data_IF_547153761550
#
_entry.id   IF_547153761550
#
_cell.length_a   1.000
_cell.length_b   1.000
_cell.length_c   1.000
_cell.angle_alpha   90.00
_cell.angle_beta   90.00
_cell.angle_gamma   90.00
#
_symmetry.space_group_name_H-M   'P 1'
#
loop_
_entity.id
_entity.type
_entity.pdbx_description
1 polymer ?
#
# COMPACT_ATOMS: atom_id res chain seq x y z
N UNK A 1 15.00 10.16 -2.09
CA UNK A 1 14.25 9.72 -0.96
C UNK A 1 13.59 11.67 -0.52
N UNK A 2 14.30 12.43 -0.57
CA UNK A 2 14.47 13.57 0.17
C UNK A 2 13.13 14.41 -0.40
N UNK A 3 11.91 14.24 -0.95
CA UNK A 3 11.02 15.02 -0.98
C UNK A 3 9.75 14.13 -0.24
N UNK A 4 9.40 12.68 -0.27
CA UNK A 4 8.37 11.85 0.19
C UNK A 4 8.40 11.69 1.24
N UNK A 5 7.46 12.40 2.31
CA UNK A 5 7.13 12.24 3.66
C UNK A 5 6.47 10.83 4.02
N UNK A 6 5.51 10.25 2.49
CA UNK A 6 4.58 9.04 2.73
C UNK A 6 5.56 8.01 3.33
N UNK A 7 5.47 6.19 3.55
CA UNK A 7 6.17 5.45 3.92
C UNK A 7 8.06 5.90 4.80
N UNK A 8 8.06 6.70 4.68
CA UNK A 8 10.01 7.11 4.86
C UNK A 8 9.53 8.02 6.30
N UNK A 9 8.61 8.57 6.90
CA UNK A 9 8.26 9.40 8.16
C UNK A 9 7.60 9.20 8.67
N UNK A 10 8.21 8.89 10.12
CA UNK A 10 6.93 8.27 11.41
C UNK A 10 6.04 9.19 11.11
N UNK A 11 4.76 8.94 11.38
CA UNK A 11 3.32 9.86 11.33
C UNK A 11 2.39 8.79 11.20
N UNK A 12 1.45 9.59 10.98
CA UNK A 12 0.07 8.64 10.09
C UNK A 12 -0.72 9.32 8.87
N UNK A 13 -0.95 8.63 8.33
CA UNK A 13 -1.94 8.92 6.78
C UNK A 13 -3.31 8.72 7.05
N UNK A 14 -4.17 9.07 6.40
CA UNK A 14 -5.43 8.71 5.80
C UNK A 14 -6.12 9.01 4.61
N UNK A 15 -6.61 7.98 4.05
CA UNK A 15 -7.28 7.78 2.80
C UNK A 15 -8.33 7.21 2.33
N UNK A 16 -8.85 7.86 1.03
CA UNK A 16 -10.13 7.22 1.30
C UNK A 16 -10.35 6.72 -0.47
N UNK A 17 -11.17 6.11 -0.97
CA UNK A 17 -11.45 5.65 -2.32
C UNK A 17 -12.58 4.75 -2.59
N UNK A 18 -11.90 4.18 -3.82
CA UNK A 18 -12.74 2.62 -4.47
C UNK A 18 -12.04 1.99 -4.51
N UNK A 19 -12.86 0.53 -4.50
CA UNK A 19 -12.32 -0.63 -4.75
C UNK A 19 -13.13 -1.10 -5.83
N UNK A 20 -12.60 -1.42 -7.16
CA UNK A 20 -13.59 -2.62 -7.87
C UNK A 20 -13.23 -3.70 -8.15
N UNK A 21 -13.83 -4.88 -8.34
CA UNK A 21 -13.57 -5.93 -8.82
C UNK A 21 -13.30 -6.52 -10.39
N UNK A 22 -12.67 -6.98 -11.45
CA UNK A 22 -12.70 -7.38 -12.83
C UNK A 22 -14.23 -8.45 -13.00
N UNK A 23 -14.98 -8.68 -12.05
CA UNK A 23 -15.86 -9.48 -12.29
C UNK A 23 -17.29 -8.94 -11.96
N UNK A 24 -17.07 -7.71 -10.96
CA UNK A 24 -18.63 -7.36 -10.84
C UNK A 24 -18.49 -6.00 -11.12
N UNK A 25 -19.69 -5.72 -11.10
CA UNK A 25 -20.31 -3.55 -11.22
C UNK A 25 -20.01 -3.42 -10.22
N UNK A 26 -19.72 -3.69 -9.01
CA UNK A 26 -20.33 -3.26 -7.91
C UNK A 26 -18.57 -1.86 -7.49
N UNK A 27 -19.10 -1.19 -7.22
CA UNK A 27 -17.88 -0.47 -6.31
C UNK A 27 -17.98 -0.27 -4.84
N UNK A 28 -16.49 -0.44 -4.08
CA UNK A 28 -16.76 -0.36 -2.77
C UNK A 28 -16.06 0.92 -2.40
N UNK A 29 -16.70 1.39 -1.44
CA UNK A 29 -15.75 2.83 -0.56
C UNK A 29 -14.76 1.91 0.32
N UNK A 30 -13.81 2.93 0.47
CA UNK A 30 -13.08 1.91 1.43
C UNK A 30 -12.59 3.85 2.07
N UNK A 31 -12.14 3.26 3.29
CA UNK A 31 -11.40 4.28 4.24
C UNK A 31 -9.88 3.63 4.82
N UNK A 32 -9.03 3.93 4.13
CA UNK A 32 -7.45 3.41 4.75
C UNK A 32 -7.06 4.39 5.82
N UNK A 33 -6.12 3.97 6.78
CA UNK A 33 -4.91 4.48 7.66
C UNK A 33 -3.87 4.09 8.00
N UNK A 34 -2.98 4.69 7.47
CA UNK A 34 -1.71 4.48 7.45
C UNK A 34 -0.75 4.27 8.94
N UNK A 35 -0.05 3.69 9.62
CA UNK A 35 0.63 4.73 10.75
C UNK A 35 2.10 3.73 10.40
N UNK A 36 2.81 5.14 10.64
CA UNK A 36 4.72 4.94 10.66
C UNK A 36 5.07 4.86 11.83
N UNK A 37 5.46 4.10 12.20
CA UNK A 37 6.53 3.61 13.45
C UNK A 37 8.03 4.59 13.31
N UNK A 38 8.63 4.53 14.43
CA UNK A 38 9.99 5.35 14.36
C UNK A 38 10.61 4.28 13.29
N UNK A 39 11.81 4.94 13.06
CA UNK A 39 12.50 3.83 11.65
C UNK A 39 13.33 3.11 13.43
N UNK A 40 13.56 1.79 12.99
CA UNK A 40 14.29 0.94 13.80
C UNK A 40 15.87 0.66 13.25
N UNK A 41 16.78 1.14 13.13
CA UNK A 41 17.92 0.43 12.68
C UNK A 41 18.41 0.92 11.16
N UNK A 42 18.00 -0.71 10.27
CA UNK A 42 17.80 -0.80 8.67
C UNK A 42 16.31 -1.07 8.52
N UNK A 43 15.71 -0.56 9.45
CA UNK A 43 13.94 -0.78 8.79
C UNK A 43 12.89 -0.08 9.46
N UNK A 44 12.03 -0.22 8.32
CA UNK A 44 10.89 0.61 9.09
C UNK A 44 9.75 -0.18 9.29
N UNK A 45 9.07 0.09 10.21
CA UNK A 45 7.39 -0.72 10.20
C UNK A 45 6.51 -0.44 10.23
N UNK A 46 5.41 -0.17 9.60
CA UNK A 46 4.51 0.24 8.94
C UNK A 46 3.18 -0.69 9.08
N UNK A 47 2.12 -0.11 9.66
CA UNK A 47 0.66 -1.04 9.62
C UNK A 47 -0.30 -0.15 8.70
N UNK A 48 -1.06 -0.35 7.78
CA UNK A 48 -2.21 -0.04 7.49
C UNK A 48 -3.60 -0.94 7.70
N UNK A 49 -4.44 -0.06 8.30
CA UNK A 49 -5.82 -0.38 8.28
C UNK A 49 -6.78 -0.13 7.49
N UNK A 50 -7.12 -1.16 6.86
CA UNK A 50 -8.54 -0.68 5.93
C UNK A 50 -9.65 -1.24 6.52
N UNK A 51 -10.55 -0.60 5.93
CA UNK A 51 -12.28 0.34 6.54
C UNK A 51 -13.01 -0.07 5.26
N UNK A 52 -13.64 -1.33 4.87
CA UNK A 52 -14.79 -1.06 3.18
C UNK A 52 -16.01 -1.12 3.77
N UNK A 53 -16.57 -0.07 3.05
CA UNK A 53 -18.11 0.21 3.22
C UNK A 53 -19.03 -1.17 3.37
N UNK A 54 -19.96 -1.27 4.12
CA UNK A 54 -20.63 -2.05 4.34
C UNK A 54 -20.61 -3.62 4.55
N UNK A 55 -18.96 -4.03 5.28
CA UNK A 55 -18.04 -4.69 5.54
C UNK A 55 -17.42 -4.71 7.17
N UNK A 56 -18.11 -5.44 8.19
CA UNK A 56 -17.76 -4.89 9.18
C UNK A 56 -16.07 -5.17 9.66
N UNK A 57 -15.85 -5.92 8.90
CA UNK A 57 -14.10 -6.53 9.12
C UNK A 57 -13.40 -5.90 8.73
N UNK A 58 -11.95 -4.86 9.59
CA UNK A 58 -11.21 -4.30 9.20
C UNK A 58 -9.94 -5.04 8.40
N UNK A 59 -9.40 -4.96 7.75
CA UNK A 59 -7.86 -5.35 7.19
C UNK A 59 -6.90 -4.78 7.77
N UNK A 60 -6.40 -5.59 8.44
CA UNK A 60 -4.86 -5.16 8.48
C UNK A 60 -3.54 -5.67 8.37
N UNK A 61 -2.74 -4.91 7.38
CA UNK A 61 -1.63 -5.21 7.03
C UNK A 61 -0.54 -4.23 7.48
N UNK A 62 0.61 -5.77 8.07
CA UNK A 62 1.87 -4.83 8.45
C UNK A 62 2.90 -4.80 7.22
N UNK A 63 3.70 -4.11 7.25
CA UNK A 63 4.67 -3.92 6.03
C UNK A 63 5.84 -3.61 7.12
N UNK A 64 7.15 -4.13 6.43
CA UNK A 64 8.32 -3.82 6.94
C UNK A 64 9.46 -3.26 5.44
N UNK A 65 10.03 -2.06 5.81
CA UNK A 65 10.58 -1.49 4.65
C UNK A 65 12.10 -1.83 5.17
N UNK A 66 13.10 -2.39 4.32
CA UNK A 66 14.29 -2.81 4.32
C UNK A 66 15.33 -2.43 2.79
N UNK A 67 16.52 -2.19 3.05
CA UNK A 67 17.41 -2.41 1.90
C UNK A 67 17.46 -0.76 1.32
N UNK A 68 16.90 0.34 1.74
CA UNK A 68 16.61 1.32 1.02
C UNK A 68 18.12 1.96 0.57
N UNK A 69 17.85 2.07 -0.54
CA UNK A 69 18.55 3.17 -0.94
C UNK A 69 17.66 4.56 -2.14
N UNK A 70 18.79 5.20 -2.87
CA UNK A 70 18.23 6.76 -3.23
C UNK A 70 16.99 6.21 -4.04
N UNK A 71 16.83 5.54 -4.63
CA UNK A 71 15.46 4.86 -5.66
C UNK A 71 14.87 3.71 -5.76
N UNK A 72 15.31 2.74 -4.56
CA UNK A 72 14.77 1.58 -4.07
C UNK A 72 14.38 1.24 -3.02
N UNK A 73 13.99 0.32 -2.40
CA UNK A 73 13.68 -0.47 -1.89
C UNK A 73 13.27 -1.99 -1.52
N UNK A 74 12.75 -2.57 -0.56
CA UNK A 74 12.44 -3.89 -0.31
C UNK A 74 11.25 -3.48 0.72
N UNK A 75 10.18 -4.39 0.58
CA UNK A 75 8.99 -4.45 1.23
C UNK A 75 8.49 -5.44 1.16
N UNK A 76 7.93 -6.17 2.72
CA UNK A 76 7.61 -7.10 3.02
C UNK A 76 6.03 -6.97 3.65
N UNK A 77 5.04 -8.01 3.45
CA UNK A 77 3.71 -7.29 3.12
C UNK A 77 3.45 -8.83 4.52
N UNK A 78 2.32 -8.92 5.54
CA UNK A 78 1.96 -9.50 6.06
C UNK A 78 0.66 -8.93 6.54
N UNK A 79 -0.23 -10.57 6.44
CA UNK A 79 -1.98 -9.66 6.79
C UNK A 79 -2.48 -11.53 7.24
N UNK A 80 -3.31 -11.38 7.85
CA UNK A 80 -4.05 -13.14 8.19
C UNK A 80 -4.74 -13.75 6.72
N UNK A 81 -4.77 -12.93 5.54
CA UNK A 81 -5.65 -13.45 4.71
C UNK A 81 -4.48 -14.27 3.60
N UNK A 82 -3.60 -13.08 3.13
CA UNK A 82 -2.34 -13.53 2.58
C UNK A 82 -0.99 -14.60 3.00
N UNK A 83 -0.64 -14.47 4.24
CA UNK A 83 0.49 -14.71 5.00
C UNK A 83 1.68 -13.39 4.82
N UNK A 84 2.75 -14.03 4.35
CA UNK A 84 4.04 -12.98 4.45
C UNK A 84 4.16 -13.25 2.77
N UNK A 85 4.59 -11.92 2.29
CA UNK A 85 4.71 -11.42 0.97
C UNK A 85 5.63 -10.75 0.39
N UNK A 86 7.32 -10.99 0.12
CA UNK A 86 7.95 -9.67 -0.33
C UNK A 86 7.62 -9.19 -1.71
N UNK A 87 8.11 -7.84 -1.78
CA UNK A 87 7.97 -7.24 -2.72
C UNK A 87 8.96 -6.22 -3.14
N UNK A 88 8.94 -5.27 -4.38
CA UNK A 88 10.20 -4.40 -4.40
C UNK A 88 9.76 -3.10 -4.99
N UNK A 89 10.31 -2.15 -4.40
CA UNK A 89 9.80 -0.89 -4.52
C UNK A 89 11.17 0.03 -5.09
N UNK A 90 10.55 1.29 -6.00
CA UNK A 90 10.71 1.61 -6.45
C UNK A 90 10.20 3.26 -6.11
N UNK A 91 11.53 4.55 -5.84
CA UNK A 91 10.88 6.17 -5.58
C UNK A 91 12.08 7.15 -6.22
N UNK A 92 11.21 7.77 -6.56
CA UNK A 92 11.44 8.99 -7.43
C UNK A 92 11.40 10.11 -6.71
N UNK A 93 11.16 11.67 -7.49
CA UNK A 93 10.41 12.70 -6.75
C UNK A 93 9.27 13.04 -6.74
N UNK A 94 8.15 11.82 -7.65
CA UNK A 94 6.88 12.50 -7.60
C UNK A 94 6.37 11.00 -7.30
N UNK A 95 6.49 9.68 -7.47
CA UNK A 95 6.17 8.84 -7.26
C UNK A 95 6.97 7.64 -5.92
N UNK A 96 6.22 6.50 -5.59
CA UNK A 96 6.27 5.98 -4.68
C UNK A 96 5.92 4.43 -5.27
N UNK A 97 6.32 3.69 -5.69
CA UNK A 97 5.87 2.49 -6.09
C UNK A 97 6.31 1.07 -5.83
N UNK A 98 5.60 -0.25 -5.29
CA UNK A 98 6.14 -1.18 -5.20
C UNK A 98 5.12 -2.17 -5.72
N UNK A 99 6.00 -3.23 -6.03
CA UNK A 99 5.43 -4.23 -6.54
C UNK A 99 5.34 -6.05 -5.88
N UNK A 100 4.37 -6.68 -5.62
CA UNK A 100 4.22 -8.09 -5.23
C UNK A 100 4.47 -9.23 -5.91
N UNK A 101 5.16 -10.29 -5.96
CA UNK A 101 5.35 -11.31 -6.76
C UNK A 101 5.35 -12.35 -5.81
N UNK A 102 4.49 -13.14 -5.43
CA UNK A 102 4.39 -14.09 -4.53
C UNK A 102 4.05 -15.50 -5.42
N UNK A 103 5.03 -16.81 -6.31
CA UNK A 103 4.55 -17.56 -6.80
C UNK A 103 3.54 -18.75 -6.30
N UNK A 104 4.01 -18.94 -4.94
CA UNK A 104 3.40 -20.19 -4.51
C UNK A 104 1.71 -19.80 -3.93
N UNK A 105 1.87 -18.34 -3.60
CA UNK A 105 0.51 -18.07 -2.73
C UNK A 105 -0.64 -17.32 -3.89
N UNK A 106 0.12 -17.28 -5.53
CA UNK A 106 -0.87 -16.55 -6.39
C UNK A 106 -0.94 -15.25 -6.37
N UNK A 107 -0.78 -14.61 -4.84
CA UNK A 107 -0.47 -12.95 -5.13
C UNK A 107 0.55 -12.39 -5.98
N UNK A 108 -0.30 -11.49 -7.05
CA UNK A 108 0.67 -10.88 -7.38
C UNK A 108 -0.34 -9.33 -7.43
N UNK A 109 0.92 -7.88 -7.55
CA UNK A 109 -0.22 -6.48 -7.83
C UNK A 109 1.09 -5.52 -7.05
N UNK A 110 0.75 -4.68 -7.43
CA UNK A 110 1.38 -3.25 -7.45
C UNK A 110 0.73 -1.89 -7.13
N UNK A 111 1.16 -1.30 -6.48
CA UNK A 111 1.02 0.03 -5.63
C UNK A 111 2.06 1.17 -6.14
N UNK A 112 1.07 2.33 -6.54
CA UNK A 112 1.53 3.22 -7.14
C UNK A 112 0.54 4.42 -6.33
N UNK A 113 1.89 5.51 -5.79
CA UNK A 113 1.27 6.79 -4.95
C UNK A 113 2.32 8.18 -5.41
N UNK A 114 1.51 8.91 -6.02
CA UNK A 114 1.79 9.71 -6.88
C UNK A 114 1.19 11.14 -6.17
N UNK A 115 2.78 11.87 -6.05
CA UNK A 115 2.38 13.02 -4.91
C UNK A 115 2.07 14.24 -5.65
N UNK A 116 0.81 15.15 -5.07
CA UNK A 116 0.71 15.83 -5.75
C UNK A 116 1.00 17.32 -4.95
N UNK A 117 0.77 18.26 -5.48
CA UNK A 117 1.29 19.92 -4.96
C UNK A 117 0.45 20.11 -3.80
N UNK A 118 0.18 19.87 -2.87
CA UNK A 118 -0.80 19.69 -1.73
C UNK A 118 -0.29 18.87 -0.41
N UNK A 119 0.80 18.35 -1.20
CA UNK A 119 1.77 17.27 -0.26
C UNK A 119 0.90 15.32 0.09
N UNK A 120 -0.60 15.50 -0.72
CA UNK A 120 -0.86 14.58 -1.01
C UNK A 120 -0.61 13.28 -1.78
N UNK A 121 -1.05 12.33 -2.05
CA UNK A 121 -0.87 11.14 -2.82
C UNK A 121 -2.30 10.68 -3.29
N UNK A 122 -2.41 10.65 -4.52
CA UNK A 122 -2.78 9.68 -5.85
C UNK A 122 -2.82 8.13 -5.43
N UNK A 123 -3.50 7.52 -5.15
CA UNK A 123 -2.92 6.19 -4.90
C UNK A 123 -3.61 5.38 -5.68
N UNK A 124 -3.28 4.20 -6.67
CA UNK A 124 -3.52 2.87 -7.61
C UNK A 124 -2.92 1.78 -7.64
N UNK A 125 -3.94 0.86 -7.30
CA UNK A 125 -3.56 -0.59 -7.18
C UNK A 125 -3.62 -1.54 -8.06
N UNK A 126 -3.38 -2.46 -8.42
CA UNK A 126 -3.97 -3.61 -9.32
C UNK A 126 -3.27 -4.75 -8.12
N UNK A 127 -4.41 -5.81 -7.12
CA UNK A 127 -4.23 -7.04 -7.46
C UNK A 127 -5.08 -8.21 -7.76
N UNK A 128 -4.13 -9.55 -8.20
CA UNK A 128 -4.81 -10.87 -8.07
C UNK A 128 -4.40 -11.45 -7.45
N UNK A 129 -5.63 -12.65 -6.75
CA UNK A 129 -5.23 -13.69 -6.27
C UNK A 129 -6.27 -14.69 -6.71
N UNK A 130 -5.57 -16.16 -6.61
CA UNK A 130 -6.17 -17.05 -6.88
C UNK A 130 -6.75 -17.42 -8.24
N UNK A 131 -7.78 -17.27 -8.42
CA UNK A 131 -8.40 -17.98 -10.19
C UNK A 131 -8.50 -16.43 -11.03
N UNK A 132 -7.64 -15.81 -10.63
CA UNK A 132 -8.21 -14.70 -12.06
C UNK A 132 -8.69 -13.37 -11.50
N UNK A 133 -9.33 -13.56 -9.83
CA UNK A 133 -9.71 -12.17 -10.43
C UNK A 133 -9.08 -11.03 -9.45
N UNK A 134 -9.49 -9.77 -9.97
CA UNK A 134 -8.28 -8.64 -10.31
C UNK A 134 -9.04 -7.87 -9.76
N UNK A 135 -8.34 -7.07 -8.72
CA UNK A 135 -8.90 -5.53 -7.61
C UNK A 135 -8.19 -5.01 -8.40
N UNK A 136 -9.02 -3.66 -8.42
CA UNK A 136 -8.39 -2.32 -9.05
C UNK A 136 -9.04 -1.37 -7.85
N UNK A 137 -7.67 -0.76 -7.52
CA UNK A 137 -7.88 0.66 -6.07
C UNK A 137 -7.67 2.00 -7.04
N UNK A 138 -8.73 2.74 -6.37
CA UNK A 138 -8.31 3.96 -6.98
C UNK A 138 -8.58 5.15 -5.61
N UNK A 139 -7.08 5.57 -4.99
CA UNK A 139 -7.57 6.61 -3.75
C UNK A 139 -6.82 8.04 -3.58
N UNK A 140 -6.64 8.71 -2.69
CA UNK A 140 -6.06 9.77 -1.81
C UNK A 140 -5.42 9.44 -0.76
N UNK A 141 -4.57 9.69 -0.64
CA UNK A 141 -3.86 9.92 1.54
C UNK A 141 -3.38 11.26 0.81
N UNK A 142 -3.28 11.70 2.40
CA UNK A 142 -3.09 12.77 2.86
C UNK A 142 -2.70 12.73 4.69
N UNK A 143 -1.36 13.21 5.26
CA UNK A 143 -0.96 13.18 6.04
C UNK A 143 -2.13 14.11 7.19
N UNK A 144 -2.20 13.44 8.52
CA UNK A 144 -3.02 13.97 9.71
C UNK A 144 -2.16 14.68 10.32
#
# INVERSE_FOLDING_TARGET
MKEHLFIFTPGVWKGEGQITFSMAEDELIFATKWTLGPKEEDRILLSQTIEVDNVSDKMVNNFAITDMTATSFLIDLENNLIGKVQGKGIVDEKKIAWEFRNTPQQFEGFEVYELQPDGSYKVRAEFTAGEGLRTYVKGTIRPT
#
